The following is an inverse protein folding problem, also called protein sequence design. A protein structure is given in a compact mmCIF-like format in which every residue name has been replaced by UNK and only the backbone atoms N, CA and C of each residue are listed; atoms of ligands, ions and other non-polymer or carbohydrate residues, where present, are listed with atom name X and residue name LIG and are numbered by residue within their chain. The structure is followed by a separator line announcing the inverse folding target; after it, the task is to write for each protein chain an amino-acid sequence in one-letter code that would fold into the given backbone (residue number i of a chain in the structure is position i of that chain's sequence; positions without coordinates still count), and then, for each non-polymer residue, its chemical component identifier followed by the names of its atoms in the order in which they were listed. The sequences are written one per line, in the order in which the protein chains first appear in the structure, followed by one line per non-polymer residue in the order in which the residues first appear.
data_IF_373608727059
#
_entry.id   IF_373608727059
#
_cell.length_a   1.000
_cell.length_b   1.000
_cell.length_c   1.000
_cell.angle_alpha   90.00
_cell.angle_beta   90.00
_cell.angle_gamma   90.00
#
_symmetry.space_group_name_H-M   'P 1'
#
loop_
_entity.id
_entity.type
_entity.pdbx_description
1 polymer ?
#
# COMPACT_ATOMS: atom_id res chain seq x y z
N UNK A 1 18.19 32.49 -17.04
CA UNK A 1 17.64 31.00 -17.15
C UNK A 1 17.45 30.63 -16.04
N UNK A 2 15.91 30.06 -15.52
CA UNK A 2 15.86 29.87 -14.76
C UNK A 2 15.69 28.09 -14.61
N UNK A 3 16.40 27.21 -14.32
CA UNK A 3 16.53 25.87 -14.43
C UNK A 3 14.94 25.44 -13.16
N UNK A 4 14.22 25.34 -13.32
CA UNK A 4 13.20 24.13 -12.53
C UNK A 4 14.02 23.43 -11.84
N UNK A 5 13.91 23.84 -10.54
CA UNK A 5 14.57 22.32 -9.69
C UNK A 5 13.33 21.18 -9.67
N UNK A 6 13.65 20.05 -10.52
CA UNK A 6 12.73 19.08 -10.41
C UNK A 6 13.07 18.28 -9.34
N UNK A 7 11.67 18.52 -8.54
CA UNK A 7 11.46 17.58 -7.14
C UNK A 7 11.73 16.47 -7.76
N UNK A 8 12.80 15.75 -6.57
CA UNK A 8 13.28 14.74 -6.75
C UNK A 8 12.49 13.43 -5.94
N UNK A 9 11.83 12.19 -6.71
CA UNK A 9 11.65 11.17 -5.95
C UNK A 9 12.26 10.10 -5.32
N UNK A 10 11.74 9.20 -4.61
CA UNK A 10 12.80 8.25 -3.91
C UNK A 10 13.26 7.61 -5.63
N UNK A 11 14.74 7.23 -5.45
CA UNK A 11 15.20 6.79 -6.86
C UNK A 11 14.93 5.53 -6.38
N UNK A 12 14.24 4.58 -6.32
CA UNK A 12 13.77 3.14 -6.40
C UNK A 12 13.37 2.34 -7.32
N UNK A 13 13.40 3.16 -8.27
CA UNK A 13 13.16 2.42 -9.93
C UNK A 13 11.91 2.81 -10.03
N UNK A 14 11.16 2.32 -9.01
CA UNK A 14 9.35 2.13 -9.06
C UNK A 14 8.43 3.41 -9.15
N UNK A 15 7.21 3.34 -9.57
CA UNK A 15 6.04 3.96 -9.78
C UNK A 15 6.67 4.80 -11.02
N UNK A 16 7.08 4.26 -11.92
CA UNK A 16 7.39 4.77 -13.28
C UNK A 16 6.00 5.63 -13.82
N UNK A 17 5.21 4.65 -13.80
CA UNK A 17 3.84 4.85 -14.14
C UNK A 17 2.70 4.97 -12.82
N UNK A 18 2.04 5.61 -12.92
CA UNK A 18 0.82 5.07 -11.65
C UNK A 18 0.57 3.80 -11.49
N UNK A 19 1.18 3.08 -10.27
CA UNK A 19 0.33 1.91 -10.06
C UNK A 19 -0.70 1.47 -10.24
N UNK A 20 -0.92 0.60 -10.71
CA UNK A 20 -2.16 -0.50 -10.96
C UNK A 20 -2.25 -1.60 -10.13
N UNK A 21 -3.67 -2.03 -9.54
CA UNK A 21 -3.68 -3.14 -9.03
C UNK A 21 -5.30 -3.08 -7.97
N UNK A 22 -5.04 -3.98 -6.94
CA UNK A 22 -6.31 -4.34 -5.94
C UNK A 22 -5.84 -3.84 -4.77
N UNK A 23 -6.63 -3.84 -3.75
CA UNK A 23 -6.66 -3.74 -2.54
C UNK A 23 -7.94 -3.92 -1.69
N UNK A 24 -7.60 -4.49 -0.48
CA UNK A 24 -8.66 -5.49 0.15
C UNK A 24 -9.77 -5.02 0.71
N UNK A 25 -9.32 -3.72 1.34
CA UNK A 25 -10.05 -2.76 2.46
C UNK A 25 -11.51 -2.74 2.31
N UNK A 26 -12.08 -1.68 1.04
CA UNK A 26 -13.06 -1.55 0.81
C UNK A 26 -14.66 -2.62 0.45
N UNK A 27 -14.12 -4.12 -0.09
CA UNK A 27 -14.53 -5.19 -0.09
C UNK A 27 -14.55 -5.64 0.97
N UNK A 28 -13.90 -6.28 2.01
CA UNK A 28 -13.72 -7.57 2.79
C UNK A 28 -13.33 -6.66 4.22
N UNK A 29 -12.80 -5.52 3.81
CA UNK A 29 -12.54 -5.05 5.38
C UNK A 29 -11.72 -5.88 6.42
N UNK A 30 -12.05 -6.06 7.76
CA UNK A 30 -11.10 -6.58 8.74
C UNK A 30 -11.62 -8.47 8.21
N UNK A 31 -12.24 -9.15 7.65
CA UNK A 31 -12.59 -9.93 7.02
C UNK A 31 -11.51 -10.52 5.86
N UNK A 32 -10.09 -10.49 6.27
CA UNK A 32 -9.02 -11.04 5.15
C UNK A 32 -8.40 -11.93 5.82
N UNK A 33 -7.89 -13.14 4.97
CA UNK A 33 -7.22 -14.17 5.20
C UNK A 33 -6.24 -14.83 4.18
N UNK A 34 -5.38 -15.79 4.27
CA UNK A 34 -4.67 -15.80 3.35
C UNK A 34 -4.99 -16.64 1.95
N UNK A 35 -6.30 -17.67 2.47
CA UNK A 35 -6.97 -18.47 1.16
C UNK A 35 -7.79 -17.28 0.64
N UNK A 36 -8.29 -16.08 1.37
CA UNK A 36 -8.73 -15.21 0.65
C UNK A 36 -7.64 -14.70 -0.44
N UNK A 37 -6.75 -14.08 -0.13
CA UNK A 37 -5.85 -13.21 -0.61
C UNK A 37 -5.56 -13.81 -1.86
N UNK A 38 -5.01 -15.47 -1.84
CA UNK A 38 -4.64 -16.46 -3.02
C UNK A 38 -5.79 -16.30 -4.00
N UNK A 39 -7.04 -16.32 -3.64
CA UNK A 39 -8.29 -16.79 -4.65
C UNK A 39 -8.39 -15.67 -4.98
N UNK A 40 -8.40 -14.25 -4.30
CA UNK A 40 -7.84 -13.15 -5.24
C UNK A 40 -6.80 -12.65 -6.44
N UNK A 41 -5.56 -13.67 -6.34
CA UNK A 41 -4.36 -13.02 -7.05
C UNK A 41 -4.95 -14.37 -8.08
N UNK A 42 -5.78 -15.58 -7.75
CA UNK A 42 -6.17 -16.25 -8.73
C UNK A 42 -6.85 -15.39 -10.12
N UNK A 43 -7.70 -14.80 -9.16
CA UNK A 43 -8.72 -13.81 -9.67
C UNK A 43 -8.08 -12.71 -10.87
N UNK A 44 -7.32 -12.27 -10.58
CA UNK A 44 -6.68 -11.52 -11.02
C UNK A 44 -5.88 -11.62 -12.11
N UNK A 45 -5.29 -12.58 -12.26
CA UNK A 45 -5.04 -13.09 -13.94
C UNK A 45 -5.83 -14.15 -14.10
N UNK A 46 -7.23 -14.46 -14.14
CA UNK A 46 -8.08 -15.19 -14.25
C UNK A 46 -8.48 -14.59 -16.13
N UNK A 47 -8.32 -15.51 -16.89
CA UNK A 47 -8.84 -14.40 -18.39
C UNK A 47 -10.34 -15.09 -18.83
N UNK A 48 -11.19 -14.62 -17.72
CA UNK A 48 -12.39 -14.94 -17.78
C UNK A 48 -13.53 -13.57 -18.48
N UNK A 49 -13.12 -12.91 -18.86
CA UNK A 49 -13.61 -11.51 -19.43
C UNK A 49 -13.13 -11.44 -20.71
N UNK A 50 -13.77 -10.51 -21.67
CA UNK A 50 -12.91 -10.36 -23.14
C UNK A 50 -13.26 -9.15 -23.50
N UNK A 51 -11.83 -8.64 -23.65
CA UNK A 51 -11.78 -6.97 -24.48
C UNK A 51 -11.30 -7.33 -25.81
N UNK A 52 -12.72 -6.41 -26.20
CA UNK A 52 -12.24 -6.48 -28.10
C UNK A 52 -11.85 -8.09 -28.30
N UNK A 53 -12.41 -8.63 -27.79
CA UNK A 53 -13.08 -10.37 -28.67
C UNK A 53 -11.81 -10.86 -27.98
N UNK A 54 -10.79 -10.83 -27.11
CA UNK A 54 -9.42 -11.09 -26.54
C UNK A 54 -9.95 -11.52 -25.19
N UNK A 55 -9.43 -12.52 -24.82
CA UNK A 55 -9.90 -13.25 -23.42
C UNK A 55 -9.01 -12.71 -22.31
N UNK A 56 -9.20 -11.63 -21.53
CA UNK A 56 -7.97 -10.88 -21.01
C UNK A 56 -8.13 -10.59 -19.25
N UNK A 57 -7.51 -11.39 -18.71
CA UNK A 57 -7.28 -10.96 -17.12
C UNK A 57 -7.08 -9.29 -16.80
N UNK A 58 -7.09 -8.92 -15.61
CA UNK A 58 -6.95 -7.91 -14.95
C UNK A 58 -5.22 -7.09 -15.22
N UNK A 59 -4.66 -7.82 -14.89
CA UNK A 59 -3.33 -8.13 -15.04
C UNK A 59 -2.37 -8.09 -16.34
N UNK A 60 -3.06 -9.03 -17.57
CA UNK A 60 -2.84 -8.54 -19.01
C UNK A 60 -3.66 -6.84 -19.59
N UNK A 61 -4.43 -5.98 -18.48
CA UNK A 61 -4.44 -4.54 -18.76
C UNK A 61 -3.46 -3.74 -17.68
N UNK A 62 -2.67 -4.76 -16.87
CA UNK A 62 -1.63 -3.46 -16.33
C UNK A 62 -2.04 -3.43 -14.55
N UNK A 63 -2.72 -4.21 -14.04
CA UNK A 63 -3.49 -4.58 -12.55
C UNK A 63 -2.69 -5.57 -12.18
N UNK A 64 -1.40 -5.71 -11.93
CA UNK A 64 -0.32 -6.66 -11.24
C UNK A 64 -0.76 -6.89 -9.70
N UNK A 65 -0.93 -5.64 -9.41
CA UNK A 65 -0.27 -5.57 -7.92
C UNK A 65 -1.72 -6.37 -7.07
N UNK A 66 -1.61 -7.13 -6.04
CA UNK A 66 -2.92 -7.37 -5.29
C UNK A 66 -2.36 -6.74 -3.49
N UNK A 67 -2.41 -5.64 -3.07
CA UNK A 67 -2.47 -5.27 -1.90
C UNK A 67 -3.17 -5.85 -0.31
N UNK A 68 -2.65 -6.47 0.49
CA UNK A 68 -3.67 -6.55 1.89
C UNK A 68 -3.51 -5.94 2.31
N UNK A 69 -4.79 -5.44 3.02
CA UNK A 69 -4.81 -4.10 3.71
C UNK A 69 -4.77 -4.49 5.46
N UNK A 70 -5.30 -3.88 5.99
CA UNK A 70 -5.48 -3.78 7.67
C UNK A 70 -5.92 -5.10 7.87
N UNK A 71 -5.74 -5.74 9.50
CA UNK A 71 -6.49 -6.93 9.88
C UNK A 71 -5.40 -8.49 9.78
N UNK A 72 -4.35 -7.94 9.11
CA UNK A 72 -3.39 -9.57 9.33
C UNK A 72 -2.31 -9.52 10.76
N UNK A 73 -2.78 -8.09 11.46
CA UNK A 73 -1.85 -8.41 12.66
C UNK A 73 -2.57 -8.90 13.91
N UNK A 74 -1.64 -9.86 14.82
CA UNK A 74 -1.78 -10.14 15.88
C UNK A 74 -2.13 -8.69 17.12
N UNK A 75 -3.01 -8.18 16.60
CA UNK A 75 -3.05 -6.54 17.70
C UNK A 75 -3.12 -6.89 19.29
N UNK A 76 -2.69 -6.20 19.74
CA UNK A 76 -2.49 -6.68 21.39
C UNK A 76 -1.84 -7.38 22.02
N UNK A 77 -1.42 -8.81 20.72
CA UNK A 77 -0.64 -9.77 21.56
C UNK A 77 0.50 -8.95 22.34
N UNK A 78 1.25 -8.49 21.33
CA UNK A 78 2.50 -7.90 21.95
C UNK A 78 2.90 -7.13 22.82
N UNK A 79 4.32 -6.39 23.26
CA UNK A 79 4.61 -5.46 24.21
C UNK A 79 3.41 -4.24 24.33
N UNK A 80 2.84 -3.68 25.62
CA UNK A 80 2.61 -3.19 25.58
C UNK A 80 0.71 -2.85 24.93
N UNK A 81 0.21 -3.97 24.68
CA UNK A 81 -0.91 -4.59 23.47
C UNK A 81 -0.28 -4.07 22.00
N UNK A 82 0.40 -3.57 21.60
CA UNK A 82 0.90 -3.76 20.51
C UNK A 82 0.53 -4.67 19.48
N UNK A 83 1.43 -4.54 18.00
CA UNK A 83 1.18 -6.02 17.38
C UNK A 83 2.89 -6.19 16.90
N UNK A 84 3.99 -5.96 18.02
CA UNK A 84 5.22 -6.06 17.86
C UNK A 84 5.62 -6.78 19.15
N UNK A 85 6.48 -8.27 19.34
CA UNK A 85 7.01 -8.76 20.35
C UNK A 85 7.91 -7.82 21.04
N UNK A 86 8.75 -8.05 22.48
CA UNK A 86 9.61 -7.48 23.06
C UNK A 86 11.19 -7.43 22.21
N UNK A 87 11.08 -8.16 21.00
CA UNK A 87 12.23 -7.69 20.13
C UNK A 87 11.66 -6.26 19.30
N UNK A 88 10.78 -5.65 19.01
CA UNK A 88 10.47 -5.08 17.83
C UNK A 88 9.34 -5.46 16.89
N UNK A 89 9.80 -6.82 16.76
CA UNK A 89 9.34 -7.80 15.51
C UNK A 89 7.76 -7.60 15.43
N UNK A 90 7.23 -7.66 14.40
CA UNK A 90 5.79 -7.34 14.08
C UNK A 90 5.35 -9.03 14.58
N UNK A 91 4.35 -9.16 14.79
CA UNK A 91 3.64 -10.63 15.26
C UNK A 91 2.23 -10.34 14.06
N UNK A 92 2.43 -12.15 13.13
CA UNK A 92 1.29 -11.95 12.44
C UNK A 92 0.22 -12.74 12.99
N UNK A 93 -0.93 -12.67 12.76
CA UNK A 93 -2.18 -13.59 13.41
C UNK A 93 -2.31 -14.95 12.62
N UNK A 94 -1.58 -15.74 12.52
CA UNK A 94 -1.30 -16.47 11.95
C UNK A 94 -2.68 -18.28 11.76
N UNK A 95 -3.32 -17.79 12.78
CA UNK A 95 -4.83 -18.38 12.41
C UNK A 95 -5.50 -17.76 11.15
N UNK A 96 -5.18 -16.85 10.47
CA UNK A 96 -5.44 -16.18 9.49
C UNK A 96 -4.07 -15.99 8.17
N UNK A 97 -3.31 -15.82 8.79
CA UNK A 97 -1.97 -16.11 7.82
C UNK A 97 -1.18 -16.79 8.09
N UNK A 98 -1.23 -18.12 8.34
CA UNK A 98 -0.33 -18.84 8.60
C UNK A 98 1.46 -18.74 8.12
N UNK A 99 1.58 -18.47 6.72
CA UNK A 99 2.34 -18.39 6.33
C UNK A 99 2.29 -16.92 4.94
N UNK A 100 2.75 -16.00 5.36
CA UNK A 100 2.89 -14.75 4.61
C UNK A 100 4.02 -14.98 3.05
N UNK A 101 5.17 -15.97 3.72
CA UNK A 101 5.92 -15.99 2.99
C UNK A 101 5.75 -16.84 1.39
N UNK A 102 4.59 -17.88 1.47
CA UNK A 102 4.14 -18.94 0.42
C UNK A 102 3.23 -17.71 0.18
N UNK A 103 2.32 -17.01 0.83
CA UNK A 103 1.36 -16.30 -0.09
C UNK A 103 1.98 -15.54 -0.97
N UNK A 104 2.82 -14.94 -0.70
CA UNK A 104 4.24 -13.77 -1.50
C UNK A 104 4.88 -14.69 -2.74
N UNK A 105 5.03 -15.99 -2.58
CA UNK A 105 5.27 -16.62 -3.25
C UNK A 105 4.40 -17.49 -4.27
N UNK A 106 2.98 -17.30 -4.15
CA UNK A 106 1.69 -17.72 -4.75
C UNK A 106 1.73 -16.44 -5.62
N UNK A 107 1.91 -15.15 -5.38
CA UNK A 107 1.57 -14.25 -6.09
C UNK A 107 2.57 -14.23 -7.08
N UNK A 108 3.69 -14.38 -6.95
CA UNK A 108 5.25 -13.96 -7.85
C UNK A 108 4.93 -15.29 -8.77
N UNK A 109 4.94 -16.55 -8.52
CA UNK A 109 4.64 -17.57 -9.55
C UNK A 109 3.40 -17.41 -10.41
N UNK A 110 2.23 -16.36 -9.93
CA UNK A 110 0.99 -15.64 -11.29
C UNK A 110 1.54 -14.51 -12.06
N UNK A 111 2.85 -14.38 -11.90
CA UNK A 111 3.69 -12.37 -12.01
C UNK A 111 2.98 -11.50 -11.31
N UNK A 112 2.24 -11.53 -10.48
CA UNK A 112 1.78 -10.44 -9.96
C UNK A 112 2.50 -10.05 -8.94
N UNK A 113 2.13 -8.81 -8.18
CA UNK A 113 3.19 -8.30 -7.23
C UNK A 113 2.19 -8.06 -5.93
N UNK A 114 2.53 -8.24 -4.65
CA UNK A 114 1.96 -8.44 -3.46
C UNK A 114 2.43 -6.79 -2.39
N UNK A 115 1.34 -6.66 -1.62
CA UNK A 115 1.31 -5.45 -1.11
C UNK A 115 1.38 -5.48 0.50
N UNK A 116 1.91 -5.26 1.07
CA UNK A 116 1.62 -5.17 2.70
C UNK A 116 1.05 -4.12 3.25
N UNK A 117 0.29 -3.98 4.34
CA UNK A 117 -0.12 -2.51 5.31
C UNK A 117 0.53 -2.69 6.47
N UNK A 118 1.35 -1.78 6.58
CA UNK A 118 2.48 -1.41 7.45
C UNK A 118 1.50 -0.33 8.80
N UNK A 119 2.50 0.16 9.73
CA UNK A 119 2.75 0.82 11.16
C UNK A 119 1.53 1.57 11.68
N UNK A 120 0.55 0.63 11.71
CA UNK A 120 -0.59 0.36 12.68
C UNK A 120 -1.24 -0.55 12.57
N UNK A 121 -2.11 -1.07 13.68
CA UNK A 121 -3.15 -2.03 13.98
C UNK A 121 -4.13 -1.82 14.32
N UNK A 122 -5.25 -1.07 13.46
CA UNK A 122 -6.55 -0.28 13.68
C UNK A 122 -6.74 0.84 14.30
N UNK A 123 -5.43 1.47 14.27
CA UNK A 123 -5.24 2.47 14.99
C UNK A 123 -4.95 2.74 16.32
N UNK A 124 -4.36 1.84 16.93
CA UNK A 124 -4.30 1.39 18.56
C UNK A 124 -3.10 0.89 18.80
N UNK A 125 -1.77 1.01 18.08
CA UNK A 125 -0.62 0.94 17.52
C UNK A 125 -0.05 2.01 18.82
N UNK A 126 1.24 1.56 19.90
CA UNK A 126 1.46 2.44 20.73
C UNK A 126 3.05 2.14 21.07
N UNK A 127 3.96 2.66 21.63
CA UNK A 127 5.20 2.83 21.91
C UNK A 127 6.37 2.36 21.28
N UNK A 128 6.05 3.03 20.05
CA UNK A 128 7.32 2.72 18.64
C UNK A 128 8.74 3.24 19.11
N UNK A 129 9.54 2.21 18.83
CA UNK A 129 10.92 2.34 18.57
C UNK A 129 11.90 2.42 17.05
N UNK A 130 13.02 3.00 17.08
CA UNK A 130 13.60 2.55 15.57
C UNK A 130 13.29 0.95 15.34
N UNK A 131 13.76 1.01 16.00
CA UNK A 131 13.97 -0.71 16.31
C UNK A 131 12.82 -1.43 15.82
N UNK A 132 11.84 -1.29 15.89
CA UNK A 132 10.23 -1.78 15.75
C UNK A 132 10.75 -1.46 13.59
N UNK A 133 10.50 -0.35 13.49
CA UNK A 133 10.81 0.59 12.31
C UNK A 133 11.62 -0.41 11.24
N UNK A 134 12.87 -1.08 11.59
CA UNK A 134 13.63 -2.12 10.96
C UNK A 134 13.86 -3.08 10.85
N UNK A 135 12.52 -3.88 12.35
CA UNK A 135 12.35 -4.98 12.07
C UNK A 135 11.17 -5.42 10.93
N UNK A 136 10.28 -4.34 11.04
CA UNK A 136 8.91 -4.49 10.13
C UNK A 136 9.46 -4.32 8.79
N UNK A 137 10.67 -3.64 7.96
CA UNK A 137 11.46 -3.49 7.20
C UNK A 137 11.58 -4.70 7.01
N UNK A 138 12.41 -5.38 7.67
CA UNK A 138 13.02 -6.57 7.50
C UNK A 138 11.95 -7.91 7.22
N UNK A 139 10.66 -8.09 8.12
CA UNK A 139 9.82 -8.38 7.62
C UNK A 139 8.92 -8.49 6.16
N UNK A 140 8.71 -7.08 5.67
CA UNK A 140 8.23 -7.11 4.50
C UNK A 140 9.55 -7.65 3.26
N UNK A 141 10.47 -7.95 3.68
CA UNK A 141 11.28 -7.92 2.54
C UNK A 141 11.85 -9.55 2.54
N UNK A 142 11.70 -10.10 4.00
CA UNK A 142 11.84 -11.51 4.08
C UNK A 142 10.83 -12.51 3.75
N UNK A 143 9.42 -11.88 4.22
CA UNK A 143 7.75 -12.42 3.35
C UNK A 143 7.96 -12.09 1.93
N UNK A 144 8.84 -11.40 1.80
CA UNK A 144 8.90 -11.24 0.07
C UNK A 144 7.80 -10.37 -0.73
N UNK A 145 7.15 -9.55 0.47
CA UNK A 145 6.23 -8.30 0.00
C UNK A 145 7.19 -7.49 -1.00
N UNK A 146 6.68 -6.72 -2.18
CA UNK A 146 7.05 -5.36 -3.23
C UNK A 146 6.54 -3.96 -3.28
N UNK A 147 5.45 -4.10 -2.11
CA UNK A 147 4.58 -2.85 -1.61
C UNK A 147 4.37 -2.47 -0.63
N UNK A 148 3.98 -1.41 0.22
CA UNK A 148 3.84 -1.40 1.56
C UNK A 148 2.96 0.18 1.37
N UNK A 149 1.92 -0.12 1.94
CA UNK A 149 0.88 0.75 2.70
C UNK A 149 0.86 1.71 4.35
N UNK A 150 1.40 2.58 4.32
CA UNK A 150 1.51 3.54 5.39
C UNK A 150 0.54 4.48 5.95
N UNK A 151 -0.28 3.64 6.82
CA UNK A 151 -1.33 4.78 7.23
C UNK A 151 -1.30 5.92 8.22
N UNK A 152 -2.11 6.75 8.50
CA UNK A 152 -2.13 8.19 9.12
C UNK A 152 -2.14 8.10 10.50
N UNK A 153 -3.35 6.94 10.72
CA UNK A 153 -3.51 7.04 12.72
C UNK A 153 -2.34 5.83 13.06
N UNK A 154 -1.84 5.10 13.04
CA UNK A 154 -0.43 4.40 13.71
C UNK A 154 0.31 5.23 14.28
N UNK A 155 1.65 4.74 15.12
CA UNK A 155 2.73 5.66 15.50
C UNK A 155 4.16 5.76 15.08
N UNK A 156 4.53 4.47 13.85
CA UNK A 156 5.56 4.97 13.05
C UNK A 156 5.16 5.72 12.16
N UNK A 157 5.29 7.06 12.05
CA UNK A 157 4.84 8.16 10.97
C UNK A 157 6.32 8.58 10.94
N UNK A 158 7.63 7.79 10.89
CA UNK A 158 8.51 8.75 10.07
C UNK A 158 8.90 8.05 9.13
N UNK A 159 8.13 8.98 7.80
CA UNK A 159 7.92 8.26 6.48
C UNK A 159 9.51 8.52 6.02
N UNK A 160 10.56 9.11 6.64
CA UNK A 160 11.88 9.20 5.63
C UNK A 160 12.67 8.07 6.36
N UNK A 161 12.47 8.09 8.04
CA UNK A 161 13.25 6.63 7.98
C UNK A 161 12.75 5.39 7.13
N UNK A 162 11.35 5.10 7.07
CA UNK A 162 10.12 4.36 6.37
C UNK A 162 11.55 4.22 4.91
N UNK A 163 11.53 5.02 4.34
CA UNK A 163 12.02 5.25 3.15
C UNK A 163 13.72 5.54 3.00
N UNK A 164 14.51 5.35 4.24
CA UNK A 164 15.60 5.50 4.30
C UNK A 164 15.76 3.58 4.40
N UNK A 165 15.03 3.22 5.12
CA UNK A 165 15.64 1.82 5.63
C UNK A 165 15.18 0.99 4.30
N UNK A 166 13.79 1.06 3.72
CA UNK A 166 13.47 -0.07 2.44
C UNK A 166 14.95 0.13 1.24
N UNK A 167 15.43 1.28 1.48
CA UNK A 167 16.83 1.38 0.32
C UNK A 167 17.92 1.09 0.48
N UNK A 168 18.00 1.15 2.02
CA UNK A 168 18.99 0.40 3.05
C UNK A 168 18.73 -1.26 2.91
N UNK A 169 18.07 -1.73 2.61
CA UNK A 169 17.65 -2.73 2.46
C UNK A 169 18.16 -3.63 1.34
N UNK A 170 18.42 -2.86 0.34
CA UNK A 170 18.80 -3.66 -1.06
C UNK A 170 17.62 -3.94 -2.14
N UNK A 171 16.63 -3.80 -1.09
CA UNK A 171 15.35 -4.78 -2.20
C UNK A 171 14.27 -3.48 -2.61
N UNK A 172 14.42 -3.35 -3.98
CA UNK A 172 13.13 -1.78 -4.39
C UNK A 172 11.59 -2.47 -3.91
N UNK A 173 10.77 -1.50 -3.28
CA UNK A 173 9.54 -1.71 -2.45
C UNK A 173 9.01 -0.59 -2.94
N UNK A 174 7.67 -0.59 -3.35
CA UNK A 174 6.99 0.58 -3.69
C UNK A 174 6.24 1.06 -2.24
N UNK A 175 6.32 2.63 -2.00
CA UNK A 175 5.85 2.96 -0.83
C UNK A 175 4.37 3.48 -1.24
N UNK A 176 3.26 3.55 -0.18
CA UNK A 176 1.94 4.30 -0.22
C UNK A 176 2.12 4.74 0.97
N UNK A 177 2.23 6.52 0.74
CA UNK A 177 1.64 7.57 2.12
C UNK A 177 0.11 7.50 1.77
N UNK A 178 -0.33 6.69 3.03
CA UNK A 178 -2.04 6.88 3.49
C UNK A 178 -2.56 8.41 4.15
N UNK A 179 -1.58 9.25 4.58
CA UNK A 179 -1.90 10.11 5.93
C UNK A 179 -2.93 11.06 5.19
N UNK A 180 -4.03 10.87 4.45
CA UNK A 180 -5.08 11.56 4.00
C UNK A 180 -4.81 12.91 3.77
N UNK A 181 -4.00 13.28 3.05
CA UNK A 181 -3.69 14.76 2.50
C UNK A 181 -2.96 15.46 3.60
N UNK A 182 -3.16 15.30 4.85
CA UNK A 182 -2.33 15.49 6.36
C UNK A 182 -0.87 15.46 5.89
N UNK A 183 0.33 14.47 5.52
CA UNK A 183 1.32 14.57 5.15
C UNK A 183 1.54 14.47 3.75
N UNK A 184 2.15 15.43 3.15
CA UNK A 184 2.34 15.17 1.42
C UNK A 184 3.48 15.60 1.28
N UNK A 185 3.98 15.22 -0.31
CA UNK A 185 5.49 16.08 -0.48
C UNK A 185 5.73 17.17 -0.39
N UNK A 186 6.86 17.95 -0.23
CA UNK A 186 7.22 19.25 -0.33
C UNK A 186 7.84 19.76 -2.11
N UNK A 187 8.61 20.72 -2.51
CA UNK A 187 8.46 21.35 -4.01
C UNK A 187 9.58 20.34 -4.30
N UNK A 188 9.82 19.82 -3.67
CA UNK A 188 11.64 19.49 -4.02
C UNK A 188 12.04 18.44 -3.47
N UNK A 189 11.20 17.58 -2.80
CA UNK A 189 11.32 16.27 -2.54
C UNK A 189 9.85 14.88 -2.17
N UNK A 190 9.98 13.92 -2.46
CA UNK A 190 8.83 12.71 -2.51
C UNK A 190 9.63 11.39 -2.27
N UNK A 191 9.59 11.27 -0.84
CA UNK A 191 10.10 10.15 0.18
C UNK A 191 9.50 8.63 -0.80
N UNK A 192 8.11 8.69 -1.24
CA UNK A 192 7.78 7.40 -0.96
C UNK A 192 6.79 7.72 -2.95
N UNK A 193 6.63 6.49 -3.06
CA UNK A 193 5.92 6.18 -4.85
C UNK A 193 4.83 6.89 -4.68
N UNK A 194 3.83 7.35 -4.52
CA UNK A 194 2.60 7.66 -4.38
C UNK A 194 2.07 7.96 -2.84
N UNK A 195 1.12 9.31 -3.04
CA UNK A 195 0.73 9.77 -1.55
C UNK A 195 -0.79 9.86 -1.95
N UNK A 196 -1.65 9.43 -0.54
CA UNK A 196 -3.60 10.27 -0.76
C UNK A 196 -3.28 11.63 -0.41
N UNK A 197 -4.32 12.39 -0.78
CA UNK A 197 -4.39 13.54 -1.35
C UNK A 197 -6.19 14.37 -0.42
N UNK A 198 -6.53 13.14 0.00
CA UNK A 198 -8.06 12.90 0.80
C UNK A 198 -8.29 12.17 1.50
N UNK A 199 -9.54 12.24 2.63
CA UNK A 199 -9.64 11.45 3.02
C UNK A 199 -10.41 10.00 2.32
N UNK A 200 -10.47 9.12 3.00
CA UNK A 200 -11.21 7.61 2.32
C UNK A 200 -12.56 8.17 1.83
N UNK A 201 -12.22 6.85 0.75
CA UNK A 201 -13.19 7.61 -0.39
C UNK A 201 -14.54 6.49 0.09
N UNK A 202 -15.91 7.04 -0.31
CA UNK A 202 -16.89 5.58 -0.38
C UNK A 202 -17.52 5.84 -1.68
N UNK A 203 -18.40 4.58 -2.00
CA UNK A 203 -19.19 4.46 -3.41
C UNK A 203 -20.32 5.25 -3.39
N UNK A 204 -19.84 6.75 -3.36
CA UNK A 204 -20.81 7.69 -3.75
C UNK A 204 -20.34 8.38 -5.23
N UNK A 205 -20.97 8.99 -6.16
CA UNK A 205 -20.45 10.40 -7.01
C UNK A 205 -20.25 11.03 -5.80
N UNK A 206 -20.38 11.99 -5.01
CA UNK A 206 -20.18 12.95 -4.33
C UNK A 206 -18.60 13.03 -3.98
N UNK A 207 -18.59 11.87 -3.12
CA UNK A 207 -16.86 11.13 -2.58
C UNK A 207 -15.95 10.31 -3.48
N UNK A 208 -16.14 10.26 -4.70
CA UNK A 208 -15.40 9.90 -5.52
C UNK A 208 -14.78 11.39 -6.11
N UNK A 209 -15.94 11.81 -6.49
CA UNK A 209 -15.48 13.33 -7.33
C UNK A 209 -14.58 14.06 -6.32
N UNK A 210 -14.94 14.48 -5.42
CA UNK A 210 -14.38 15.31 -4.26
C UNK A 210 -12.82 14.86 -3.98
N UNK A 211 -12.61 13.50 -3.90
CA UNK A 211 -11.33 12.92 -3.85
C UNK A 211 -10.79 13.23 -4.83
N UNK A 212 -11.42 13.16 -5.57
CA UNK A 212 -10.31 13.24 -7.41
C UNK A 212 -10.24 15.01 -7.06
N UNK A 213 -10.83 15.86 -7.38
CA UNK A 213 -10.28 17.18 -7.03
C UNK A 213 -9.08 17.78 -6.55
N UNK A 214 -8.92 17.02 -5.09
CA UNK A 214 -7.89 17.03 -4.67
C UNK A 214 -6.61 17.27 -5.34
N UNK A 215 -6.43 15.93 -6.14
CA UNK A 215 -5.10 15.80 -7.09
C UNK A 215 -4.83 16.51 -8.04
N UNK A 216 -5.66 17.75 -8.25
CA UNK A 216 -5.60 18.61 -9.06
C UNK A 216 -4.45 19.79 -9.19
N UNK A 217 -3.89 20.49 -7.79
CA UNK A 217 -2.74 20.80 -7.61
C UNK A 217 -1.81 20.49 -7.61
N UNK A 218 -2.14 18.79 -7.47
CA UNK A 218 -0.71 18.36 -7.85
C UNK A 218 -0.06 17.95 -9.17
N UNK A 219 -0.85 17.84 -10.08
CA UNK A 219 -0.99 17.53 -11.18
C UNK A 219 -0.22 19.51 -12.22
N UNK A 220 -1.45 20.58 -11.21
CA UNK A 220 -0.71 21.33 -11.76
C UNK A 220 0.60 22.27 -11.28
N UNK A 221 0.86 21.63 -10.26
CA UNK A 221 2.67 21.96 -9.56
C UNK A 221 3.62 20.75 -10.55
N UNK A 222 2.94 19.98 -11.13
CA UNK A 222 4.23 19.14 -11.72
C UNK A 222 4.72 18.28 -10.33
N UNK A 223 4.28 18.07 -9.54
CA UNK A 223 4.54 17.21 -7.92
C UNK A 223 4.13 15.71 -8.42
N UNK A 224 2.79 15.71 -9.27
CA UNK A 224 2.51 14.39 -9.41
C UNK A 224 3.12 14.21 -10.70
N UNK A 225 3.77 13.16 -10.39
CA UNK A 225 5.21 12.51 -11.60
C UNK A 225 5.62 11.35 -11.24
N UNK A 226 6.46 10.83 -12.66
CA UNK A 226 6.98 9.56 -12.31
C UNK A 226 7.65 9.59 -10.88
N UNK A 227 7.76 8.68 -10.10
CA UNK A 227 8.03 8.08 -8.97
C UNK A 227 7.37 8.97 -7.76
N UNK A 228 6.54 9.29 -7.65
CA UNK A 228 5.75 10.45 -7.16
C UNK A 228 4.06 10.63 -7.67
N UNK A 229 3.53 9.60 -7.54
CA UNK A 229 1.53 10.35 -7.46
C UNK A 229 0.75 10.67 -6.77
N UNK A 230 0.27 11.66 -6.68
CA UNK A 230 -1.02 11.90 -6.28
C UNK A 230 -2.01 10.95 -6.40
N UNK A 231 -3.09 10.63 -5.39
CA UNK A 231 -3.80 9.56 -5.64
C UNK A 231 -5.06 10.13 -4.82
N UNK A 232 -6.16 9.97 -5.45
CA UNK A 232 -7.77 10.16 -4.35
C UNK A 232 -8.26 8.95 -4.18
N UNK A 233 -7.74 8.04 -3.63
CA UNK A 233 -8.25 6.46 -3.03
C UNK A 233 -8.19 6.05 -3.82
N UNK A 234 -8.43 4.57 -3.09
CA UNK A 234 -9.22 3.37 -4.56
C UNK A 234 -10.72 3.90 -5.06
N UNK A 235 -10.32 2.85 -6.31
CA UNK A 235 -11.61 2.49 -6.89
C UNK A 235 -12.44 2.03 -6.35
N UNK A 236 -13.71 2.95 -6.38
CA UNK A 236 -15.20 2.36 -5.93
C UNK A 236 -15.97 1.66 -7.13
N UNK A 237 -15.41 1.28 -8.33
CA UNK A 237 -15.91 0.51 -9.81
C UNK A 237 -16.61 -0.91 -9.09
N UNK A 238 -17.77 -0.74 -9.32
CA UNK A 238 -18.76 -2.59 -9.02
C UNK A 238 -18.83 -2.56 -7.31
N UNK A 239 -18.22 -1.51 -6.18
CA UNK A 239 -19.10 -1.24 -5.44
C UNK A 239 -19.80 -0.93 -4.80
N UNK A 240 -20.75 -1.85 -4.48
CA UNK A 240 -22.02 -1.24 -4.19
C UNK A 240 -22.56 -0.63 -2.44
N UNK A 241 -21.91 -1.54 -1.27
CA UNK A 241 -21.48 -1.46 -0.24
C UNK A 241 -20.15 -1.26 0.91
N UNK A 242 -19.80 -0.48 0.93
CA UNK A 242 -18.27 0.13 1.48
C UNK A 242 -17.85 -0.99 2.68
N UNK A 243 -17.18 -0.71 3.36
CA UNK A 243 -16.66 -1.93 4.69
C UNK A 243 -17.78 -1.24 5.81
N UNK A 244 -18.42 -1.83 5.73
CA UNK A 244 -19.87 -1.50 6.80
C UNK A 244 -20.79 -2.05 6.54
#
# INVERSE_FOLDING_TARGET
LLLAGQALAIDNGLGRTPPMGWRSWNLYGANVNQTLMESIMDGMVARKRSVDGVPTSLCDLGYCDVGLDDNWQACGAGHKFSYHNDAGVPIINRDRFPDMEEMTKHAHKLGLSAGWYGNNCICAETDVTTDMYQADVTSVTEFGFDAIKLDGCGKQMDLDLWANLFNASGRPVMIENCHWGGTVPNETWCPWNFFRTSGDVRASYGSVVGNLQTTVQWAQKQLSKPGCWAYPDMLEVGCQHGPG
#
